data_IF_898428098350
#
_entry.id   IF_898428098350
#
_cell.length_a   1.000
_cell.length_b   1.000
_cell.length_c   1.000
_cell.angle_alpha   90.00
_cell.angle_beta   90.00
_cell.angle_gamma   90.00
#
_symmetry.space_group_name_H-M   'P 1'
#
loop_
_entity.id
_entity.type
_entity.pdbx_description
1 polymer ?
#
# COMPACT_ATOMS: atom_id res chain seq x y z
N UNK A 1 -30.53 -26.68 -36.65
CA UNK A 1 -30.80 -25.89 -35.71
C UNK A 1 -30.67 -26.51 -34.26
N UNK A 2 -29.84 -26.63 -33.61
CA UNK A 2 -29.68 -26.89 -32.14
C UNK A 2 -29.36 -25.53 -31.27
N UNK A 3 -30.86 -25.09 -31.02
CA UNK A 3 -30.55 -24.15 -30.06
C UNK A 3 -29.86 -23.95 -28.50
N UNK A 4 -29.37 -22.91 -28.43
CA UNK A 4 -28.16 -22.19 -27.33
C UNK A 4 -29.44 -22.71 -25.94
N UNK A 5 -28.32 -23.32 -25.09
CA UNK A 5 -28.77 -23.65 -23.90
C UNK A 5 -27.79 -21.96 -23.19
N UNK A 6 -29.00 -21.09 -23.28
CA UNK A 6 -28.54 -19.80 -22.19
C UNK A 6 -28.43 -20.03 -20.82
N UNK A 7 -26.97 -19.63 -20.26
CA UNK A 7 -25.84 -19.96 -19.13
C UNK A 7 -27.62 -19.04 -18.25
N UNK A 8 -28.51 -20.11 -17.50
CA UNK A 8 -29.41 -19.26 -16.49
C UNK A 8 -28.39 -18.64 -15.09
N UNK A 9 -28.66 -16.95 -14.57
CA UNK A 9 -28.27 -16.43 -13.96
C UNK A 9 -28.30 -17.09 -12.67
N UNK A 10 -27.08 -18.12 -12.54
CA UNK A 10 -27.53 -18.90 -10.99
C UNK A 10 -27.74 -17.51 -9.68
N UNK A 11 -28.53 -18.09 -9.30
CA UNK A 11 -28.74 -17.25 -7.62
C UNK A 11 -27.58 -16.82 -7.28
N UNK A 12 -27.68 -14.95 -7.07
CA UNK A 12 -26.95 -14.25 -5.88
C UNK A 12 -27.29 -14.95 -4.52
N UNK A 13 -26.31 -16.13 -4.46
CA UNK A 13 -27.27 -16.63 -2.63
C UNK A 13 -25.48 -15.89 -2.14
N UNK A 14 -26.08 -15.80 -0.66
CA UNK A 14 -25.43 -14.55 -0.08
C UNK A 14 -24.07 -15.01 -0.30
N UNK A 15 -23.02 -15.04 -1.23
CA UNK A 15 -21.63 -14.93 -0.98
C UNK A 15 -21.20 -14.38 0.54
N UNK A 16 -20.35 -14.86 1.31
CA UNK A 16 -19.75 -14.19 2.50
C UNK A 16 -18.69 -13.24 2.02
N UNK A 17 -18.70 -12.25 2.94
CA UNK A 17 -18.05 -10.95 2.61
C UNK A 17 -16.51 -11.75 2.58
N UNK A 18 -15.82 -12.72 3.25
CA UNK A 18 -14.78 -13.18 3.04
C UNK A 18 -14.51 -14.06 2.08
N UNK A 19 -15.59 -14.63 1.38
CA UNK A 19 -15.42 -15.79 -0.08
C UNK A 19 -15.38 -14.36 -1.07
N UNK A 20 -15.96 -13.07 -1.02
CA UNK A 20 -15.81 -12.18 -2.34
C UNK A 20 -14.30 -11.51 -1.76
N UNK A 21 -13.74 -11.50 -0.83
CA UNK A 21 -12.55 -11.05 -0.54
C UNK A 21 -11.66 -12.27 -1.22
N UNK A 22 -11.81 -13.18 -0.72
CA UNK A 22 -10.99 -14.32 -1.55
C UNK A 22 -10.71 -14.26 -2.62
N UNK A 23 -11.91 -13.94 -3.62
CA UNK A 23 -11.95 -14.16 -4.99
C UNK A 23 -11.46 -12.74 -5.78
N UNK A 24 -11.67 -11.78 -4.81
CA UNK A 24 -11.12 -10.41 -5.31
C UNK A 24 -9.54 -10.22 -5.52
N UNK A 25 -8.85 -10.79 -4.06
CA UNK A 25 -7.50 -11.08 -3.87
C UNK A 25 -6.68 -12.19 -5.14
N UNK A 26 -7.27 -13.00 -5.40
CA UNK A 26 -6.96 -13.89 -6.41
C UNK A 26 -6.88 -12.86 -7.61
N UNK A 27 -7.97 -12.52 -8.18
CA UNK A 27 -8.33 -11.49 -8.97
C UNK A 27 -6.98 -10.80 -9.07
N UNK A 28 -7.01 -10.08 -8.53
CA UNK A 28 -5.82 -9.10 -8.24
C UNK A 28 -4.50 -9.82 -8.74
N UNK A 29 -4.21 -10.94 -7.93
CA UNK A 29 -2.88 -11.58 -8.01
C UNK A 29 -2.78 -11.99 -9.52
N UNK A 30 -3.82 -12.41 -10.21
CA UNK A 30 -4.05 -12.56 -11.52
C UNK A 30 -3.45 -11.66 -12.34
N UNK A 31 -3.75 -10.20 -11.72
CA UNK A 31 -3.34 -9.19 -12.52
C UNK A 31 -1.50 -8.45 -12.56
N UNK A 32 -1.07 -9.64 -11.42
CA UNK A 32 0.19 -9.24 -11.10
C UNK A 32 0.54 -8.47 -10.22
N UNK A 33 -0.57 -8.08 -8.97
CA UNK A 33 -0.24 -7.96 -8.05
C UNK A 33 0.48 -8.55 -7.15
N UNK A 34 1.59 -8.46 -6.15
CA UNK A 34 2.19 -8.88 -5.13
C UNK A 34 1.01 -9.33 -3.97
N UNK A 35 0.75 -10.36 -3.37
CA UNK A 35 0.28 -10.23 -2.00
C UNK A 35 1.29 -9.84 -1.03
N UNK A 36 0.97 -9.64 0.50
CA UNK A 36 1.70 -9.39 1.13
C UNK A 36 1.41 -9.53 2.49
N UNK A 37 1.32 -10.22 3.40
CA UNK A 37 0.95 -10.44 4.53
C UNK A 37 1.51 -9.80 5.40
N UNK A 38 0.93 -8.36 5.97
CA UNK A 38 1.40 -7.64 7.54
C UNK A 38 0.51 -7.69 8.24
N UNK A 39 0.60 -8.41 9.46
CA UNK A 39 0.03 -8.42 10.80
C UNK A 39 0.32 -7.28 11.75
N UNK A 40 1.28 -6.47 11.21
CA UNK A 40 2.07 -5.87 12.58
C UNK A 40 2.59 -4.40 11.17
N UNK A 41 2.33 -2.92 12.44
CA UNK A 41 2.65 -1.75 11.73
C UNK A 41 4.22 -1.81 11.02
N UNK A 42 5.10 -2.70 11.91
CA UNK A 42 6.57 -3.04 11.66
C UNK A 42 6.83 -3.37 10.53
N UNK A 43 5.92 -4.21 9.79
CA UNK A 43 5.78 -4.57 8.91
C UNK A 43 5.71 -3.88 7.44
N UNK A 44 4.36 -3.27 7.68
CA UNK A 44 4.25 -2.32 7.06
C UNK A 44 5.56 -0.99 6.60
N UNK A 45 6.01 -0.59 7.78
CA UNK A 45 7.22 0.39 7.81
C UNK A 45 8.11 -0.20 6.89
N UNK A 46 8.59 -1.48 7.08
CA UNK A 46 9.74 -2.28 6.88
C UNK A 46 9.28 -2.42 4.97
N UNK A 47 8.37 -3.05 4.73
CA UNK A 47 7.97 -2.84 3.50
C UNK A 47 8.30 -1.53 2.75
N UNK A 48 7.37 -0.46 3.14
CA UNK A 48 7.51 0.77 2.56
C UNK A 48 8.82 1.36 2.39
N UNK A 49 9.59 1.21 3.50
CA UNK A 49 11.13 1.65 3.31
C UNK A 49 11.33 0.44 1.94
N UNK A 50 11.63 -0.85 2.15
CA UNK A 50 12.31 -1.43 1.27
C UNK A 50 11.42 -0.94 -0.47
N UNK A 51 10.11 -0.44 -0.39
CA UNK A 51 9.59 -0.01 -1.69
C UNK A 51 10.18 1.33 -2.43
N UNK A 52 10.26 2.30 -1.40
CA UNK A 52 10.55 3.66 -1.86
C UNK A 52 12.12 3.16 -2.24
N UNK A 53 13.03 2.74 -1.26
CA UNK A 53 14.44 2.55 -1.72
C UNK A 53 14.91 1.70 -3.17
N UNK A 54 13.70 1.07 -3.25
CA UNK A 54 13.44 0.36 -4.62
C UNK A 54 13.61 1.25 -5.62
N UNK A 55 12.63 1.70 -5.28
CA UNK A 55 11.99 3.32 -6.51
C UNK A 55 12.98 3.98 -6.75
N UNK A 56 13.92 4.58 -5.80
CA UNK A 56 14.82 5.60 -5.93
C UNK A 56 16.29 5.32 -5.88
N UNK A 57 16.24 4.31 -6.02
CA UNK A 57 17.89 2.97 -5.81
C UNK A 57 18.90 3.92 -5.08
N UNK A 58 18.25 4.56 -3.39
CA UNK A 58 18.80 5.39 -2.40
C UNK A 58 18.46 3.70 -1.46
N UNK A 59 19.44 3.94 -0.94
CA UNK A 59 19.43 3.14 0.69
C UNK A 59 19.71 3.66 1.91
N UNK A 60 18.42 3.48 2.87
CA UNK A 60 18.47 4.25 4.02
C UNK A 60 19.46 3.71 5.21
N UNK A 61 19.80 4.93 6.04
CA UNK A 61 20.30 3.99 7.36
C UNK A 61 19.09 3.62 7.78
N UNK A 62 19.25 3.44 9.05
CA UNK A 62 17.98 3.10 10.28
C UNK A 62 17.77 4.71 10.85
N UNK A 63 18.63 5.40 11.16
CA UNK A 63 19.06 6.65 11.36
C UNK A 63 17.86 7.66 10.37
N UNK A 64 18.34 7.53 9.26
CA UNK A 64 18.07 8.43 7.85
C UNK A 64 16.38 8.27 7.89
N UNK A 65 15.99 6.69 8.04
CA UNK A 65 15.10 6.20 7.78
C UNK A 65 13.89 6.79 8.55
N UNK A 66 14.67 6.84 10.29
CA UNK A 66 13.75 7.52 10.96
C UNK A 66 13.44 8.85 11.02
N UNK A 67 14.50 9.69 11.14
CA UNK A 67 14.87 10.95 10.54
C UNK A 67 13.09 11.44 9.22
N UNK A 68 13.58 10.67 8.22
CA UNK A 68 12.99 11.01 7.26
C UNK A 68 10.96 10.74 7.37
N UNK A 69 11.05 9.57 8.30
CA UNK A 69 9.42 9.02 8.73
C UNK A 69 8.80 10.26 9.34
N UNK A 70 9.58 10.86 10.97
CA UNK A 70 9.49 11.30 11.63
C UNK A 70 9.26 13.18 10.70
N UNK A 71 10.35 13.49 10.23
CA UNK A 71 10.16 14.93 9.39
C UNK A 71 9.09 15.29 8.35
N UNK A 72 8.83 13.97 7.37
CA UNK A 72 8.19 14.07 6.20
C UNK A 72 6.66 13.34 6.34
N UNK A 73 6.64 12.29 7.24
CA UNK A 73 5.83 11.44 7.41
C UNK A 73 4.53 11.32 8.62
N UNK A 74 5.52 11.45 9.73
CA UNK A 74 4.34 11.52 11.17
C UNK A 74 3.34 11.96 11.25
N UNK A 75 3.27 13.28 10.78
CA UNK A 75 2.42 14.62 11.22
C UNK A 75 1.46 14.32 9.75
N UNK A 76 1.20 13.60 9.33
CA UNK A 76 0.07 14.11 8.00
C UNK A 76 -1.20 13.67 8.22
N UNK A 77 -1.51 15.24 8.52
CA UNK A 77 -3.03 15.23 7.98
C UNK A 77 -3.60 14.38 6.87
N UNK A 78 -4.88 14.14 6.66
CA UNK A 78 -5.40 13.58 5.56
C UNK A 78 -5.29 14.49 4.01
N UNK A 79 -4.96 15.57 4.58
CA UNK A 79 -5.30 17.00 3.50
C UNK A 79 -3.88 17.16 2.59
N UNK A 80 -2.94 17.55 3.98
CA UNK A 80 -1.33 17.15 3.60
C UNK A 80 -1.09 15.70 3.04
N UNK A 81 -1.61 14.75 3.38
CA UNK A 81 -1.25 13.33 2.58
C UNK A 81 -1.64 13.42 0.87
N UNK A 82 -2.91 13.65 0.93
CA UNK A 82 -3.52 13.94 -0.32
C UNK A 82 -2.78 15.07 -1.14
N UNK A 83 -2.18 15.99 -0.32
CA UNK A 83 -1.50 17.07 -1.63
C UNK A 83 0.01 16.54 -1.72
N UNK A 84 0.81 15.83 -0.60
CA UNK A 84 1.92 14.97 -0.92
C UNK A 84 1.75 14.06 -2.10
N UNK A 85 0.91 13.01 -2.15
CA UNK A 85 0.52 12.35 -3.38
C UNK A 85 0.35 12.63 -4.77
N UNK A 86 -0.79 13.78 -4.71
CA UNK A 86 -1.23 14.53 -5.76
C UNK A 86 -0.76 15.17 -6.21
N UNK A 87 0.23 16.29 -5.45
CA UNK A 87 0.58 17.55 -6.00
C UNK A 87 2.69 17.34 -5.83
N UNK A 88 2.85 16.92 -4.51
CA UNK A 88 4.39 17.00 -4.48
C UNK A 88 4.89 15.27 -4.06
N UNK A 89 4.57 14.58 -4.94
CA UNK A 89 5.05 13.28 -4.81
C UNK A 89 6.90 12.69 -4.65
N UNK A 90 7.91 13.95 -4.58
CA UNK A 90 9.23 13.67 -4.78
C UNK A 90 9.23 14.98 -3.66
N UNK A 91 10.30 14.12 -2.30
CA UNK A 91 10.57 15.31 -0.90
C UNK A 91 11.87 15.40 -0.86
N UNK A 92 12.38 16.20 -0.83
CA UNK A 92 13.70 16.28 -0.13
C UNK A 92 14.51 16.09 0.83
N UNK A 93 15.55 15.47 0.93
CA UNK A 93 15.74 14.18 2.44
C UNK A 93 17.44 14.71 2.31
N UNK A 94 17.91 15.38 3.34
CA UNK A 94 19.36 15.45 3.46
C UNK A 94 19.97 14.51 4.31
N UNK A 95 21.04 13.79 3.70
CA UNK A 95 21.04 12.72 4.85
C UNK A 95 22.31 13.00 5.96
N UNK A 96 22.59 12.21 6.61
CA UNK A 96 23.48 12.24 7.40
C UNK A 96 24.64 12.84 7.08
N UNK A 97 25.42 12.79 5.49
CA UNK A 97 26.81 13.28 5.07
C UNK A 97 26.24 14.77 5.04
N UNK A 98 25.16 15.17 4.84
CA UNK A 98 25.13 16.52 4.38
C UNK A 98 24.23 16.97 2.42
N UNK A 99 24.44 15.48 2.27
CA UNK A 99 24.08 15.55 0.53
C UNK A 99 22.44 15.51 0.64
N UNK A 100 22.28 16.01 -0.67
CA UNK A 100 20.73 16.00 -0.77
C UNK A 100 20.13 15.48 -1.86
N UNK A 101 18.91 14.83 -0.93
CA UNK A 101 18.52 13.60 -2.00
C UNK A 101 17.09 13.85 -2.51
N UNK A 102 16.54 13.78 -3.71
CA UNK A 102 15.19 13.60 -3.73
C UNK A 102 14.72 12.28 -3.98
N UNK A 103 14.03 12.61 -2.61
CA UNK A 103 13.42 10.92 -2.48
C UNK A 103 11.86 10.69 -3.24
N UNK A 104 11.12 10.02 -3.77
CA UNK A 104 9.99 9.93 -4.77
C UNK A 104 9.05 8.97 -3.87
N UNK A 105 8.11 9.03 -3.47
CA UNK A 105 6.85 8.04 -3.31
C UNK A 105 6.40 7.71 -4.53
N UNK A 106 6.01 8.08 -5.59
CA UNK A 106 5.57 7.59 -6.47
C UNK A 106 6.12 8.41 -7.99
N UNK A 107 6.52 7.47 -8.48
CA UNK A 107 6.88 8.05 -10.12
C UNK A 107 6.04 8.07 -10.67
N UNK A 108 5.43 9.20 -11.17
CA UNK A 108 4.01 10.18 -11.68
C UNK A 108 4.72 10.18 -13.63
N UNK A 109 5.43 10.18 -13.65
CA UNK A 109 6.45 10.45 -15.11
C UNK A 109 6.46 8.59 -15.35
N UNK A 110 6.66 8.00 -14.78
CA UNK A 110 6.73 6.16 -14.98
C UNK A 110 6.43 5.40 -14.34
N UNK A 111 5.16 5.16 -14.62
CA UNK A 111 3.96 4.33 -13.99
C UNK A 111 4.70 3.00 -13.69
N UNK A 112 5.06 2.74 -14.40
CA UNK A 112 5.36 0.58 -14.52
C UNK A 112 6.83 0.73 -13.31
N UNK A 113 7.65 1.80 -12.77
CA UNK A 113 8.28 1.61 -11.61
C UNK A 113 7.82 1.59 -10.28
N UNK A 114 6.58 2.11 -10.01
CA UNK A 114 5.93 1.82 -8.76
C UNK A 114 5.43 0.10 -8.71
N UNK A 115 5.82 0.05 -7.85
CA UNK A 115 4.86 -1.29 -6.86
C UNK A 115 3.86 -1.48 -6.68
N UNK A 116 2.78 -1.80 -6.76
CA UNK A 116 1.40 -2.10 -6.27
C UNK A 116 1.55 -4.22 -5.54
N UNK A 117 1.02 -3.69 -4.07
CA UNK A 117 0.71 -4.80 -3.52
C UNK A 117 -0.36 -4.56 -2.77
N UNK A 118 -0.72 -6.06 -2.67
CA UNK A 118 -2.13 -6.09 -1.91
C UNK A 118 -1.65 -7.10 -0.42
N UNK A 119 -2.55 -6.30 0.89
CA UNK A 119 -2.98 -6.70 1.88
C UNK A 119 -4.50 -6.88 2.18
N UNK A 120 -4.39 -7.94 2.73
CA UNK A 120 -5.76 -8.15 3.95
C UNK A 120 -5.91 -7.04 4.95
N UNK A 121 -7.23 -6.74 5.02
CA UNK A 121 -7.28 -5.67 6.39
C UNK A 121 -6.92 -6.03 7.85
N UNK A 122 -6.13 -4.88 8.22
CA UNK A 122 -5.86 -5.13 9.90
C UNK A 122 -6.45 -4.57 10.37
N UNK A 123 -7.18 -5.41 11.48
CA UNK A 123 -7.61 -4.56 12.92
C UNK A 123 -6.57 -3.73 14.04
N UNK A 124 -6.72 -2.95 13.57
CA UNK A 124 -6.00 -1.97 14.65
C UNK A 124 -6.88 -2.58 16.37
N UNK A 125 -6.08 -3.57 17.23
CA UNK A 125 -6.37 -3.13 18.50
C UNK A 125 -5.91 -1.98 18.69
N UNK A 126 -6.95 -1.43 19.02
CA UNK A 126 -7.07 -0.16 20.00
C UNK A 126 -7.28 -0.68 21.17
N UNK A 127 -5.97 -0.39 22.42
CA UNK A 127 -6.35 -0.69 23.45
C UNK A 127 -7.65 -0.28 23.88
N UNK A 128 -8.12 -0.68 24.50
CA UNK A 128 -9.65 -0.18 24.96
C UNK A 128 -10.77 0.09 24.39
N UNK A 129 -11.60 -0.61 23.86
CA UNK A 129 -13.20 -0.29 24.51
C UNK A 129 -13.98 -1.52 23.47
N UNK A 130 -14.52 -2.57 24.07
CA UNK A 130 -15.57 -3.21 23.70
C UNK A 130 -16.41 -2.97 22.15
N UNK A 131 -16.49 -3.71 21.53
CA UNK A 131 -17.38 -4.29 20.77
C UNK A 131 -18.04 -5.50 21.22
N UNK A 132 -19.51 -5.49 21.55
CA UNK A 132 -20.13 -6.47 21.92
C UNK A 132 -20.89 -6.52 20.64
N UNK A 133 -21.23 -7.61 20.23
CA UNK A 133 -22.12 -7.73 19.32
C UNK A 133 -23.40 -7.44 19.78
#
# INVERSE_FOLDING_TARGET
>A
MKTSLKKSPKSREYQSEGDLEKEFINSLRDLGYEYKDFHLEKGLEANLREQIEKLNGYRFSDADWYRFCNEKLSDLDREKATWIIQENSTLDFTDEKGELHNIKLVDKDNLSRNSCQIMEQFIYEADNGRQKN
#
